data_IF_767393508756
#
_entry.id   IF_767393508756
#
_cell.length_a   1.000
_cell.length_b   1.000
_cell.length_c   1.000
_cell.angle_alpha   90.00
_cell.angle_beta   90.00
_cell.angle_gamma   90.00
#
_symmetry.space_group_name_H-M   'P 1'
#
loop_
_entity.id
_entity.type
_entity.pdbx_description
1 polymer ?
#
# COMPACT_ATOMS: atom_id res chain seq x y z
N UNK A 1 14.35 6.80 21.07
CA UNK A 1 14.65 6.45 19.60
C UNK A 1 14.06 7.61 18.68
N UNK A 2 15.35 7.91 17.86
CA UNK A 2 15.09 9.27 17.27
C UNK A 2 15.46 8.45 15.57
N UNK A 3 14.28 8.58 14.84
CA UNK A 3 14.17 8.39 13.63
C UNK A 3 14.85 9.53 12.49
N UNK A 4 15.63 9.11 11.78
CA UNK A 4 16.00 10.09 10.57
C UNK A 4 14.95 9.76 9.71
N UNK A 5 13.96 10.84 9.75
CA UNK A 5 12.69 10.57 8.86
C UNK A 5 12.75 10.43 7.29
N UNK A 6 13.64 11.19 6.51
CA UNK A 6 13.91 10.40 5.40
C UNK A 6 14.57 9.13 5.07
N UNK A 7 15.65 8.91 5.56
CA UNK A 7 15.79 7.64 5.56
C UNK A 7 14.77 6.37 5.74
N UNK A 8 14.04 6.58 7.01
CA UNK A 8 13.02 5.76 6.92
C UNK A 8 11.64 5.97 6.49
N UNK A 9 11.06 7.15 5.88
CA UNK A 9 10.51 7.25 4.86
C UNK A 9 10.58 6.13 3.31
N UNK A 10 12.25 6.14 2.83
CA UNK A 10 12.35 5.74 2.15
C UNK A 10 12.13 4.25 2.22
N UNK A 11 13.31 3.89 3.44
CA UNK A 11 12.92 2.24 3.73
C UNK A 11 11.31 1.33 3.48
N UNK A 12 10.68 2.33 4.36
CA UNK A 12 9.29 2.24 4.52
C UNK A 12 8.77 1.99 2.60
N UNK A 13 9.27 2.93 1.87
CA UNK A 13 8.52 2.93 0.24
C UNK A 13 8.80 1.99 -0.16
N UNK A 14 10.12 1.46 -0.17
CA UNK A 14 10.89 0.70 -1.11
C UNK A 14 9.79 -0.59 -0.32
N UNK A 15 10.58 -1.42 0.93
CA UNK A 15 9.21 -2.07 1.66
C UNK A 15 7.73 -2.35 1.19
N UNK A 16 7.36 -0.85 0.87
CA UNK A 16 6.00 -1.50 0.43
C UNK A 16 5.48 -1.70 -0.57
N UNK A 17 6.50 -0.75 -1.40
CA UNK A 17 6.47 -1.17 -3.27
C UNK A 17 6.79 -2.79 -3.54
N UNK A 18 7.64 -3.79 -2.92
CA UNK A 18 8.21 -5.22 -3.01
C UNK A 18 6.56 -5.45 -2.33
N UNK A 19 5.88 -5.11 -1.16
CA UNK A 19 4.68 -5.65 -0.92
C UNK A 19 3.57 -5.53 -1.75
N UNK A 20 3.57 -4.28 -2.24
CA UNK A 20 2.45 -4.04 -3.74
C UNK A 20 2.62 -5.13 -4.66
N UNK A 21 4.11 -5.26 -5.44
CA UNK A 21 4.93 -6.29 -6.26
C UNK A 21 3.90 -7.70 -5.57
N UNK A 22 4.30 -8.13 -5.01
CA UNK A 22 3.38 -9.64 -4.38
C UNK A 22 2.14 -9.66 -4.62
N UNK A 23 1.51 -8.40 -3.82
CA UNK A 23 0.07 -8.46 -3.25
C UNK A 23 -0.21 -8.27 -4.99
N UNK A 24 -0.04 -7.20 -6.35
CA UNK A 24 -0.33 -7.52 -7.69
C UNK A 24 -0.44 -8.65 -8.05
N UNK A 25 0.55 -9.66 -8.25
CA UNK A 25 0.82 -10.88 -8.67
C UNK A 25 -0.08 -11.88 -7.73
N UNK A 26 -0.44 -11.70 -6.51
CA UNK A 26 -1.56 -12.79 -5.82
C UNK A 26 -2.83 -12.06 -6.42
N UNK A 27 -3.31 -11.32 -6.79
CA UNK A 27 -4.46 -10.61 -7.08
C UNK A 27 -4.74 -10.75 -8.49
N UNK A 28 -3.32 -11.28 -9.25
CA UNK A 28 -3.69 -11.54 -10.85
C UNK A 28 -3.96 -13.27 -10.72
N UNK A 29 -3.52 -13.48 -9.99
CA UNK A 29 -3.29 -15.16 -9.48
C UNK A 29 -4.60 -16.28 -9.26
N UNK A 30 -5.45 -15.32 -8.03
CA UNK A 30 -6.45 -15.56 -7.62
C UNK A 30 -7.33 -14.16 -6.88
N UNK A 31 -7.94 -13.64 -8.11
CA UNK A 31 -8.91 -12.13 -8.13
C UNK A 31 -9.94 -13.02 -6.51
N UNK A 32 -10.31 -13.88 -6.80
CA UNK A 32 -11.79 -14.33 -5.74
C UNK A 32 -11.59 -14.24 -4.35
N UNK A 33 -10.36 -14.47 -4.18
CA UNK A 33 -9.82 -14.80 -3.30
C UNK A 33 -8.93 -13.25 -2.43
N UNK A 34 -8.69 -12.83 -3.30
CA UNK A 34 -8.25 -11.41 -3.07
C UNK A 34 -9.37 -10.27 -2.93
N UNK A 35 -10.62 -10.27 -3.57
CA UNK A 35 -11.85 -9.66 -2.97
C UNK A 35 -12.36 -9.79 -1.84
N UNK A 36 -12.25 -11.23 -1.43
CA UNK A 36 -12.90 -11.62 -0.12
C UNK A 36 -12.09 -10.99 0.69
N UNK A 37 -10.69 -11.53 0.99
CA UNK A 37 -9.77 -11.02 1.95
C UNK A 37 -9.52 -8.88 2.33
N UNK A 38 -9.94 -8.81 1.20
CA UNK A 38 -10.66 -6.96 0.74
C UNK A 38 -11.71 -6.23 1.23
N UNK A 39 -12.68 -7.31 0.80
CA UNK A 39 -14.05 -7.13 1.65
C UNK A 39 -13.89 -7.21 3.40
N UNK A 40 -12.85 -8.08 3.63
CA UNK A 40 -12.73 -8.32 5.52
C UNK A 40 -12.23 -7.00 5.83
N UNK A 41 -11.27 -6.58 4.87
CA UNK A 41 -9.80 -5.37 5.60
C UNK A 41 -10.74 -4.34 5.30
N UNK A 42 -11.46 -4.06 4.67
CA UNK A 42 -12.39 -2.53 4.52
C UNK A 42 -13.38 -2.32 4.66
N UNK A 43 -14.26 -3.44 5.27
CA UNK A 43 -15.84 -3.64 5.56
C UNK A 43 -16.55 -3.16 4.31
N UNK A 44 -15.95 -4.24 2.99
CA UNK A 44 -16.74 -3.98 2.06
C UNK A 44 -17.94 -4.83 2.13
N UNK A 45 -19.13 -4.60 1.78
CA UNK A 45 -20.04 -5.50 1.85
C UNK A 45 -20.67 -5.88 0.91
N UNK A 46 -20.24 -5.51 -0.31
CA UNK A 46 -20.72 -5.73 -2.07
C UNK A 46 -19.49 -5.50 -3.00
N UNK A 47 -18.83 -6.81 -2.67
CA UNK A 47 -17.76 -7.35 -4.15
C UNK A 47 -17.83 -7.38 -5.20
N UNK A 48 -19.12 -7.88 -5.75
CA UNK A 48 -19.78 -7.91 -7.29
C UNK A 48 -19.42 -6.89 -8.04
N UNK A 49 -19.63 -5.32 -7.22
CA UNK A 49 -19.68 -4.38 -8.09
C UNK A 49 -18.09 -3.83 -8.88
N UNK A 50 -17.15 -4.88 -8.37
CA UNK A 50 -15.80 -4.63 -8.70
C UNK A 50 -15.28 -5.81 -9.34
N UNK A 51 -15.89 -6.54 -10.24
CA UNK A 51 -15.39 -7.88 -10.62
C UNK A 51 -14.56 -7.53 -12.16
N UNK A 52 -15.03 -6.71 -12.56
CA UNK A 52 -14.61 -6.35 -13.93
C UNK A 52 -13.26 -5.30 -14.12
N UNK A 53 -12.79 -5.22 -12.80
CA UNK A 53 -11.60 -4.46 -13.15
C UNK A 53 -10.21 -5.92 -12.79
N UNK A 54 -9.80 -5.50 -13.98
CA UNK A 54 -8.33 -6.54 -14.02
C UNK A 54 -6.81 -5.88 -14.22
N UNK A 55 -5.96 -6.50 -13.45
CA UNK A 55 -4.62 -6.04 -13.37
C UNK A 55 -4.20 -5.85 -14.81
N UNK A 56 -3.39 -4.61 -15.23
CA UNK A 56 -3.30 -4.28 -16.30
C UNK A 56 -1.92 -3.89 -16.19
N UNK A 57 -0.80 -3.44 -16.92
CA UNK A 57 -0.04 -2.93 -16.81
C UNK A 57 -0.09 -1.58 -16.30
N UNK A 58 -0.80 -1.10 -17.08
CA UNK A 58 -1.00 0.42 -16.84
C UNK A 58 -2.18 0.75 -15.40
N UNK A 59 -2.94 0.01 -14.89
CA UNK A 59 -3.68 -0.34 -13.56
C UNK A 59 -2.80 -0.72 -12.69
N UNK A 60 -1.48 -1.70 -12.82
CA UNK A 60 -0.53 -1.53 -11.94
C UNK A 60 0.24 -0.33 -11.55
N UNK A 61 0.87 -0.15 -12.67
CA UNK A 61 1.71 0.98 -12.62
C UNK A 61 1.06 2.45 -11.89
N UNK A 62 0.01 2.73 -12.45
CA UNK A 62 -1.12 3.72 -11.84
C UNK A 62 -1.55 3.92 -10.16
N UNK A 63 -1.67 2.11 -9.71
CA UNK A 63 -1.55 2.66 -8.58
C UNK A 63 -0.37 2.29 -7.90
N UNK A 64 0.63 1.51 -8.24
CA UNK A 64 2.03 1.94 -7.67
C UNK A 64 2.39 3.14 -7.28
N UNK A 65 2.65 4.54 -8.14
CA UNK A 65 2.90 5.38 -7.58
C UNK A 65 2.26 6.17 -6.94
N UNK A 66 1.05 6.42 -6.57
CA UNK A 66 0.90 6.47 -5.27
C UNK A 66 0.55 6.02 -4.37
N UNK A 67 0.93 4.67 -4.24
CA UNK A 67 1.16 3.93 -2.89
C UNK A 67 2.72 4.41 -2.31
N UNK A 68 3.36 4.18 -3.12
CA UNK A 68 4.77 4.92 -2.79
C UNK A 68 4.92 5.99 -2.47
N UNK A 69 4.07 7.15 -2.96
CA UNK A 69 3.98 8.20 -2.89
C UNK A 69 3.60 8.99 -1.04
N UNK A 70 2.06 8.16 -1.05
CA UNK A 70 1.44 8.05 0.19
C UNK A 70 2.26 7.54 0.70
N UNK A 71 3.15 6.31 1.23
CA UNK A 71 3.66 5.43 1.96
C UNK A 71 4.88 6.52 2.68
N UNK A 72 6.03 7.34 1.51
CA UNK A 72 6.75 7.75 2.14
C UNK A 72 6.29 9.09 2.75
N UNK A 73 5.45 9.81 2.43
CA UNK A 73 4.79 11.39 2.89
C UNK A 73 3.94 10.60 4.19
N UNK A 74 3.34 9.66 4.14
CA UNK A 74 2.79 8.86 5.58
C UNK A 74 4.34 8.27 6.52
N UNK A 75 4.81 7.56 6.58
CA UNK A 75 5.91 7.18 6.82
C UNK A 75 7.07 8.38 7.79
N UNK A 76 7.12 9.78 6.39
CA UNK A 76 8.17 10.75 7.08
C UNK A 76 7.01 11.31 7.72
N UNK A 77 5.86 11.37 7.60
CA UNK A 77 5.09 12.40 8.90
C UNK A 77 5.30 11.73 10.46
N UNK A 78 4.72 10.36 10.31
CA UNK A 78 5.28 9.50 11.11
C UNK A 78 6.66 9.39 12.08
N UNK A 79 7.64 9.39 11.27
CA UNK A 79 8.94 9.84 11.86
C UNK A 79 9.34 11.19 12.23
N UNK A 80 8.48 12.03 11.64
CA UNK A 80 8.62 13.25 12.10
C UNK A 80 7.93 13.77 13.58
N UNK A 81 6.55 13.34 13.50
CA UNK A 81 5.82 13.47 14.69
C UNK A 81 6.09 12.84 15.80
N UNK A 82 6.85 10.96 15.76
CA UNK A 82 7.28 10.84 17.05
C UNK A 82 8.61 11.41 17.46
N UNK A 83 9.29 12.14 16.55
CA UNK A 83 10.86 12.30 16.81
C UNK A 83 10.10 14.08 17.76
N UNK A 84 8.91 14.40 17.38
CA UNK A 84 8.42 15.84 18.03
C UNK A 84 7.71 14.63 19.50
N UNK A 85 7.16 14.83 19.73
CA UNK A 85 6.58 13.99 20.74
C UNK A 85 7.65 13.17 21.69
N UNK A 86 8.43 12.94 21.08
CA UNK A 86 9.33 11.72 22.40
C UNK A 86 10.61 12.91 22.06
N UNK A 87 10.71 14.17 22.50
CA UNK A 87 11.78 14.97 23.09
C UNK A 87 11.26 15.52 24.37
#
# INVERSE_FOLDING_TARGET
>A
MQFNAQKFALAATITMGIAYVICAAFTALNPELAMKFLGWIIHLTNVDKFTAIEVTFGSFIASLVPILAYTYFGAYLFAWLYNKLNK
#
